data_IF_027227059109
#
_entry.id   IF_027227059109
#
_cell.length_a   1.000
_cell.length_b   1.000
_cell.length_c   1.000
_cell.angle_alpha   90.00
_cell.angle_beta   90.00
_cell.angle_gamma   90.00
#
_symmetry.space_group_name_H-M   'P 1'
#
loop_
_entity.id
_entity.type
_entity.pdbx_description
1 polymer ?
#
# COMPACT_ATOMS: atom_id res chain seq x y z
N UNK A 1 2.05 10.66 16.85
CA UNK A 1 1.06 11.31 16.45
C UNK A 1 1.08 12.62 15.97
N UNK A 2 1.76 13.05 17.23
CA UNK A 2 2.09 14.44 17.21
C UNK A 2 3.41 15.38 16.41
N UNK A 3 3.99 14.08 16.12
CA UNK A 3 4.79 14.56 14.93
C UNK A 3 4.39 14.17 13.01
N UNK A 4 3.36 13.64 13.01
CA UNK A 4 2.62 13.53 11.60
C UNK A 4 1.30 14.72 11.72
N UNK A 5 0.53 14.81 12.74
CA UNK A 5 -0.46 15.89 13.25
C UNK A 5 -0.07 16.67 14.02
N UNK A 6 0.36 17.81 13.83
CA UNK A 6 1.00 19.36 14.88
C UNK A 6 -0.17 19.55 15.05
N UNK A 7 -0.16 19.98 16.48
CA UNK A 7 -1.58 20.62 16.97
C UNK A 7 -2.26 21.67 15.79
N UNK A 8 -0.96 22.71 15.59
CA UNK A 8 -0.97 24.04 14.72
C UNK A 8 -1.29 23.64 13.06
N UNK A 9 -1.04 22.29 12.68
CA UNK A 9 -1.29 22.08 11.21
C UNK A 9 -2.23 22.42 10.38
N UNK A 10 -2.21 23.17 9.11
CA UNK A 10 -3.68 22.71 8.45
C UNK A 10 -4.25 21.58 7.76
N UNK A 11 -4.63 21.02 8.06
CA UNK A 11 -5.14 19.50 7.19
C UNK A 11 -6.18 19.91 6.87
N UNK A 12 -6.31 19.45 5.82
CA UNK A 12 -7.39 19.71 4.61
C UNK A 12 -7.34 18.42 3.77
N UNK A 13 -8.82 17.83 3.56
CA UNK A 13 -9.09 16.52 2.63
C UNK A 13 -9.67 17.48 1.17
N UNK A 14 -8.90 16.78 0.33
CA UNK A 14 -9.10 16.77 -1.34
C UNK A 14 -9.78 15.80 -1.44
N UNK A 15 -11.02 16.00 -1.89
CA UNK A 15 -12.15 15.14 -3.01
C UNK A 15 -11.66 15.22 -4.21
N UNK A 16 -11.35 13.86 -4.75
CA UNK A 16 -10.97 13.60 -6.10
C UNK A 16 -12.29 13.10 -6.78
N UNK A 17 -11.97 13.05 -8.31
CA UNK A 17 -13.00 12.12 -8.96
C UNK A 17 -13.06 10.94 -8.26
N UNK A 18 -13.44 9.85 -8.73
CA UNK A 18 -13.56 8.24 -8.84
C UNK A 18 -13.59 8.20 -6.93
N UNK A 19 -14.21 8.94 -6.29
CA UNK A 19 -14.56 8.92 -4.57
C UNK A 19 -13.11 8.54 -4.17
N UNK A 20 -12.26 9.31 -4.68
CA UNK A 20 -10.96 9.03 -3.60
C UNK A 20 -11.01 10.54 -2.89
N UNK A 21 -10.48 9.76 -1.77
CA UNK A 21 -9.93 11.16 -0.55
C UNK A 21 -8.62 10.87 -0.48
N UNK A 22 -8.05 12.51 -0.81
CA UNK A 22 -6.46 12.28 0.01
C UNK A 22 -6.66 13.72 1.38
N UNK A 23 -6.15 12.92 2.36
CA UNK A 23 -5.81 14.05 3.51
C UNK A 23 -4.27 14.70 3.24
N UNK A 24 -4.28 16.08 3.00
CA UNK A 24 -2.85 16.97 2.76
C UNK A 24 -2.88 17.57 4.23
N UNK A 25 -1.40 17.46 4.57
CA UNK A 25 -0.85 18.64 5.27
C UNK A 25 0.08 19.24 4.65
N UNK A 26 0.00 20.73 5.14
CA UNK A 26 0.81 21.82 4.55
C UNK A 26 1.29 21.36 3.35
N UNK A 27 0.10 21.29 2.49
CA UNK A 27 0.24 20.80 0.50
C UNK A 27 1.01 19.65 0.87
N UNK A 28 1.42 18.79 1.14
CA UNK A 28 1.71 17.16 1.65
C UNK A 28 0.41 16.18 1.28
N UNK A 29 0.57 15.42 0.18
CA UNK A 29 -0.57 14.10 0.73
C UNK A 29 -0.08 13.59 1.60
N UNK A 30 -0.81 13.28 2.59
CA UNK A 30 0.21 12.13 3.94
C UNK A 30 -0.46 10.87 3.43
N UNK A 31 -2.04 10.99 3.49
CA UNK A 31 -2.91 9.93 3.56
C UNK A 31 -3.86 9.69 2.48
N UNK A 32 -4.22 8.57 1.84
CA UNK A 32 -5.64 8.82 1.17
C UNK A 32 -6.85 7.46 1.67
N UNK A 33 -8.22 7.58 0.82
CA UNK A 33 -9.18 6.33 1.00
C UNK A 33 -9.50 5.93 -0.30
N UNK A 34 -9.78 5.27 -1.01
CA UNK A 34 -10.68 5.09 -1.77
C UNK A 34 -12.37 4.86 -1.55
N UNK A 35 -13.49 5.55 -2.17
CA UNK A 35 -14.37 5.79 -1.26
C UNK A 35 -14.77 6.33 0.25
N UNK A 36 -15.69 5.15 1.00
CA UNK A 36 -15.51 4.65 2.49
C UNK A 36 -14.72 3.59 3.07
N UNK A 37 -13.65 3.47 1.96
CA UNK A 37 -12.76 2.49 2.75
C UNK A 37 -11.23 2.70 3.45
N UNK A 38 -10.49 1.84 3.75
CA UNK A 38 -9.19 2.34 4.97
C UNK A 38 -8.63 3.27 4.16
N UNK A 39 -8.04 4.13 5.24
CA UNK A 39 -7.26 5.43 4.54
C UNK A 39 -5.73 4.63 4.71
N UNK A 40 -4.98 4.37 3.88
CA UNK A 40 -3.89 4.28 3.38
C UNK A 40 -2.61 5.27 3.63
N UNK A 41 -1.43 5.17 4.35
CA UNK A 41 -0.08 6.35 3.97
C UNK A 41 -0.04 6.68 2.45
N UNK A 42 0.64 7.61 2.12
CA UNK A 42 1.18 7.62 0.92
C UNK A 42 2.61 7.06 1.07
N UNK A 43 3.47 6.57 0.07
CA UNK A 43 4.35 5.33 -0.25
C UNK A 43 5.28 6.69 0.37
N UNK A 44 5.52 7.63 0.41
CA UNK A 44 6.45 8.81 0.79
C UNK A 44 6.14 8.58 2.35
N UNK A 45 4.94 8.97 2.93
CA UNK A 45 4.96 8.94 4.46
C UNK A 45 5.22 7.22 4.72
N UNK A 46 5.24 6.21 4.10
CA UNK A 46 5.44 5.19 4.84
C UNK A 46 7.02 4.92 4.73
N UNK A 47 7.50 6.03 3.45
CA UNK A 47 9.06 5.49 3.72
C UNK A 47 9.90 6.33 4.92
N UNK A 48 9.43 7.55 5.49
CA UNK A 48 9.68 8.23 6.37
C UNK A 48 9.41 7.48 7.65
N UNK A 49 8.32 6.66 8.20
CA UNK A 49 8.03 5.94 9.06
C UNK A 49 8.27 4.34 8.81
N UNK A 50 8.93 3.81 8.56
CA UNK A 50 9.01 2.11 8.52
C UNK A 50 8.47 1.59 9.36
N UNK A 51 7.97 0.45 9.20
CA UNK A 51 7.31 -0.60 10.31
C UNK A 51 5.45 0.07 10.24
N UNK A 52 5.56 1.29 9.90
CA UNK A 52 3.57 1.99 10.21
C UNK A 52 2.74 1.32 9.75
N UNK A 53 2.83 0.40 8.76
CA UNK A 53 1.73 -0.78 8.21
C UNK A 53 2.62 -2.26 8.13
N UNK A 54 1.37 -3.20 8.66
CA UNK A 54 2.19 -4.69 8.10
C UNK A 54 2.57 -4.70 6.58
N UNK A 55 3.49 -5.72 6.90
CA UNK A 55 4.13 -5.72 5.59
C UNK A 55 4.12 -7.11 4.99
N UNK A 56 4.57 -7.42 3.48
CA UNK A 56 4.20 -8.49 3.35
C UNK A 56 5.20 -8.94 1.83
N UNK A 57 6.20 -9.50 1.19
CA UNK A 57 7.27 -9.83 0.48
C UNK A 57 6.42 -10.50 -0.68
N UNK A 58 6.74 -9.88 -1.97
CA UNK A 58 6.71 -10.74 -3.02
C UNK A 58 7.91 -11.39 -3.88
N UNK A 59 7.87 -12.16 -4.46
CA UNK A 59 8.84 -12.33 -5.09
C UNK A 59 9.38 -11.01 -5.93
N UNK A 60 10.88 -11.39 -6.12
CA UNK A 60 11.63 -10.27 -7.57
C UNK A 60 11.09 -10.09 -9.04
N UNK A 61 10.59 -11.14 -9.32
CA UNK A 61 9.39 -11.20 -10.64
C UNK A 61 8.54 -10.53 -10.41
N UNK A 62 7.88 -10.20 -9.46
CA UNK A 62 6.48 -9.30 -9.64
C UNK A 62 6.63 -7.85 -10.00
N UNK A 63 8.34 -7.39 -9.70
CA UNK A 63 8.42 -5.99 -9.37
C UNK A 63 7.81 -4.99 -10.67
N UNK A 64 8.17 -5.24 -11.76
CA UNK A 64 8.17 -5.29 -13.28
C UNK A 64 6.33 -4.98 -13.17
N UNK A 65 5.85 -5.77 -12.64
CA UNK A 65 4.02 -5.70 -12.81
C UNK A 65 3.55 -5.09 -11.81
N UNK A 66 3.87 -4.94 -10.92
CA UNK A 66 3.49 -4.18 -9.60
C UNK A 66 3.61 -2.65 -9.72
N UNK A 67 4.52 -2.52 -10.64
CA UNK A 67 5.38 -0.98 -11.09
C UNK A 67 4.25 -0.65 -12.65
N UNK A 68 3.60 -1.52 -12.89
CA UNK A 68 2.56 -1.60 -14.17
C UNK A 68 1.37 -1.37 -13.66
N UNK A 69 1.29 -1.49 -12.24
CA UNK A 69 -0.36 -1.28 -11.62
C UNK A 69 -1.08 -2.67 -11.86
N UNK A 70 -0.31 -3.96 -11.83
CA UNK A 70 -0.83 -5.28 -11.41
C UNK A 70 -1.12 -5.80 -10.00
N UNK A 71 -2.42 -6.34 -9.85
CA UNK A 71 -2.49 -6.71 -8.45
C UNK A 71 -1.89 -7.99 -8.37
N UNK A 72 -1.25 -8.87 -7.12
CA UNK A 72 -0.53 -8.99 -6.30
C UNK A 72 -1.65 -10.72 -6.60
N UNK A 73 -0.68 -11.68 -7.32
CA UNK A 73 -1.04 -13.31 -7.33
C UNK A 73 -0.90 -14.07 -6.21
N UNK A 74 -1.63 -14.83 -5.82
CA UNK A 74 -1.22 -15.84 -4.59
C UNK A 74 0.20 -16.12 -4.61
N UNK A 75 0.39 -17.07 -6.28
CA UNK A 75 1.76 -16.97 -6.01
C UNK A 75 3.06 -16.77 -6.17
N UNK A 76 3.17 -15.18 -6.50
CA UNK A 76 3.49 -13.88 -5.88
C UNK A 76 4.36 -13.79 -4.52
N UNK A 77 3.34 -14.31 -3.33
CA UNK A 77 3.74 -14.55 -2.13
C UNK A 77 3.82 -15.82 -1.41
N UNK A 78 3.53 -16.81 -1.88
CA UNK A 78 4.24 -18.54 -1.81
C UNK A 78 5.38 -19.01 -2.48
N UNK A 79 6.19 -18.05 -3.15
CA UNK A 79 7.10 -18.71 -4.24
C UNK A 79 7.85 -18.38 -3.34
N UNK A 80 9.24 -18.89 -3.29
CA UNK A 80 10.51 -18.72 -2.29
C UNK A 80 11.07 -17.31 -2.09
N UNK A 81 11.30 -16.43 -2.87
CA UNK A 81 11.20 -14.86 -2.73
C UNK A 81 10.03 -14.13 -1.74
N UNK A 82 8.47 -15.28 -2.08
CA UNK A 82 7.12 -14.54 -1.38
C UNK A 82 7.49 -14.49 0.04
N UNK A 83 6.74 -13.67 1.06
CA UNK A 83 6.75 -13.98 2.37
C UNK A 83 5.27 -13.24 3.26
N UNK A 84 4.89 -13.71 4.16
CA UNK A 84 3.43 -13.30 4.96
C UNK A 84 3.24 -13.72 6.05
N UNK A 85 3.20 -12.90 6.66
CA UNK A 85 2.94 -13.43 8.49
C UNK A 85 1.54 -14.44 8.41
N UNK A 86 1.56 -15.48 9.30
CA UNK A 86 0.64 -16.91 9.12
C UNK A 86 -1.39 -15.98 9.25
N UNK A 87 -1.10 -15.27 10.10
CA UNK A 87 -2.37 -14.38 10.41
C UNK A 87 -2.72 -13.77 9.93
N UNK A 88 -2.34 -13.12 8.27
CA UNK A 88 -2.78 -12.25 8.40
C UNK A 88 -4.02 -12.69 7.16
N UNK A 89 -5.22 -11.44 7.80
CA UNK A 89 -6.64 -11.61 7.44
C UNK A 89 -6.49 -11.30 6.31
N UNK A 90 -7.78 -11.66 5.54
CA UNK A 90 -8.57 -10.82 4.39
C UNK A 90 -8.94 -9.33 4.73
N UNK A 91 -9.42 -8.45 3.74
CA UNK A 91 -9.57 -7.08 3.99
C UNK A 91 -8.61 -5.96 4.81
N UNK A 92 -7.77 -6.68 4.73
CA UNK A 92 -6.53 -6.07 5.42
C UNK A 92 -5.60 -5.03 4.83
N UNK A 93 -5.46 -3.98 4.53
CA UNK A 93 -4.03 -3.32 4.50
C UNK A 93 -2.96 -3.48 4.94
N UNK A 94 -1.70 -3.66 3.83
CA UNK A 94 -0.71 -4.07 4.12
C UNK A 94 0.20 -3.22 3.09
N UNK A 95 1.39 -3.04 3.37
CA UNK A 95 2.27 -2.26 2.32
C UNK A 95 3.38 -3.83 1.77
N UNK A 96 3.47 -3.53 0.43
CA UNK A 96 4.13 -4.09 -0.65
C UNK A 96 5.34 -4.34 -0.46
N UNK A 97 6.66 -5.28 -0.12
CA UNK A 97 7.99 -5.04 -0.14
C UNK A 97 8.31 -6.59 -1.63
N UNK A 98 9.61 -6.15 -1.82
CA UNK A 98 9.98 -7.35 -2.83
C UNK A 98 11.37 -8.14 -2.18
N UNK A 99 11.36 -9.29 -2.46
CA UNK A 99 12.67 -10.14 -2.62
C UNK A 99 14.09 -9.14 -2.72
N UNK A 100 14.72 -8.89 -1.78
CA UNK A 100 16.02 -7.71 -2.73
C UNK A 100 15.91 -6.51 -2.20
N UNK A 101 14.87 -6.05 -1.81
CA UNK A 101 14.59 -4.28 -1.61
C UNK A 101 14.31 -4.06 -0.20
N UNK A 102 14.65 -3.23 0.52
CA UNK A 102 14.47 -2.93 1.54
C UNK A 102 13.02 -1.78 1.43
N UNK A 103 12.85 -1.08 0.70
CA UNK A 103 11.99 -0.48 0.34
C UNK A 103 10.61 -0.41 0.17
N UNK A 104 9.02 -0.39 0.43
CA UNK A 104 8.20 -0.97 -0.06
C UNK A 104 8.03 -0.11 -1.20
N UNK A 105 7.16 -0.77 -2.37
CA UNK A 105 7.23 -0.40 -3.88
C UNK A 105 5.42 -0.56 -4.05
N UNK A 106 4.55 -0.69 -2.92
CA UNK A 106 3.39 -0.66 -3.22
C UNK A 106 2.30 -0.94 -2.20
N UNK A 107 1.26 -0.65 -2.06
CA UNK A 107 0.40 -1.00 -0.70
C UNK A 107 -1.01 -1.32 -1.49
N UNK A 108 -1.48 -2.39 -0.92
CA UNK A 108 -2.65 -2.92 -1.45
C UNK A 108 -3.75 -3.59 -0.58
N UNK A 109 -4.77 -4.25 -0.72
CA UNK A 109 -5.97 -4.47 0.43
C UNK A 109 -5.88 -6.28 0.33
N UNK A 110 -5.47 -6.55 1.14
CA UNK A 110 -5.51 -8.60 1.02
C UNK A 110 -7.24 -9.01 0.89
N UNK A 111 -7.29 -9.82 0.15
CA UNK A 111 -8.51 -10.37 -0.76
C UNK A 111 -8.47 -11.73 -0.28
N UNK A 112 -7.68 -12.55 0.49
CA UNK A 112 -7.80 -13.80 1.14
C UNK A 112 -7.05 -13.65 2.12
N UNK A 113 -7.24 -14.54 3.20
CA UNK A 113 -6.22 -14.50 4.57
C UNK A 113 -5.13 -15.15 3.67
N UNK A 114 -4.04 -15.69 4.32
CA UNK A 114 -2.68 -16.08 4.63
C UNK A 114 -2.83 -17.83 4.50
N UNK A 115 -3.83 -18.04 5.39
CA UNK A 115 -3.84 -19.55 5.16
C UNK A 115 -4.87 -19.90 3.79
N UNK A 116 -5.76 -19.18 3.42
CA UNK A 116 -6.62 -19.30 1.88
C UNK A 116 -5.53 -19.37 0.56
N UNK A 117 -4.32 -17.96 0.71
CA UNK A 117 -3.76 -17.59 -0.27
C UNK A 117 -2.42 -18.76 -0.13
N UNK A 118 -2.07 -19.66 0.76
CA UNK A 118 -1.08 -20.72 0.68
C UNK A 118 -1.82 -22.24 0.36
N UNK A 119 -3.04 -22.38 0.55
CA UNK A 119 -3.72 -23.64 0.38
C UNK A 119 -4.23 -23.12 -1.19
N UNK A 120 -5.37 -22.00 -1.69
CA UNK A 120 -5.39 -22.02 -2.90
C UNK A 120 -4.24 -21.78 -4.10
N UNK A 121 -3.19 -21.38 -3.72
CA UNK A 121 -2.39 -20.52 -4.36
C UNK A 121 -2.54 -20.49 -5.89
N UNK A 122 -3.49 -19.89 -6.08
CA UNK A 122 -4.40 -18.98 -7.26
C UNK A 122 -5.62 -17.89 -7.13
N UNK A 123 -5.20 -16.84 -7.97
CA UNK A 123 -6.01 -15.87 -7.97
C UNK A 123 -5.54 -14.48 -7.22
N UNK A 124 -6.43 -13.97 -7.26
CA UNK A 124 -5.83 -12.12 -6.67
C UNK A 124 -5.67 -12.68 -4.88
N UNK A 125 -4.09 -12.35 -4.15
CA UNK A 125 -4.12 -12.68 -2.97
C UNK A 125 -4.45 -10.99 -2.67
N UNK A 126 -3.81 -9.91 -3.00
CA UNK A 126 -3.69 -8.20 -2.61
C UNK A 126 -4.36 -7.81 -3.90
N UNK A 127 -5.47 -7.21 -3.63
CA UNK A 127 -5.91 -5.75 -4.45
C UNK A 127 -4.90 -4.51 -4.76
N UNK A 128 -4.16 -3.91 -5.57
CA UNK A 128 -3.09 -2.71 -5.66
C UNK A 128 -3.93 -2.00 -5.38
N UNK A 129 -3.79 -0.81 -4.67
CA UNK A 129 -4.29 0.66 -4.02
C UNK A 129 -3.04 1.62 -4.76
N UNK A 130 -1.79 1.51 -4.58
CA UNK A 130 -0.93 2.47 -4.62
C UNK A 130 0.18 2.23 -4.75
N UNK A 131 0.79 2.50 -5.62
CA UNK A 131 2.84 2.30 -5.96
C UNK A 131 3.61 2.89 -6.59
N UNK A 132 4.93 2.67 -6.63
CA UNK A 132 6.14 3.27 -7.07
C UNK A 132 6.03 4.15 -8.32
N UNK A 133 5.75 5.49 -8.71
CA UNK A 133 5.91 5.93 -9.95
C UNK A 133 4.21 6.02 -10.57
N UNK A 134 3.36 5.93 -9.66
CA UNK A 134 1.92 5.94 -9.79
C UNK A 134 1.88 7.93 -9.95
N UNK A 135 0.29 8.04 -10.08
CA UNK A 135 -0.18 9.52 -10.06
C UNK A 135 0.06 10.43 -8.81
N UNK A 136 -0.56 9.48 -7.69
CA UNK A 136 -0.30 9.90 -6.72
C UNK A 136 1.43 10.10 -6.00
N UNK A 137 2.14 9.29 -6.39
CA UNK A 137 3.71 9.34 -5.97
C UNK A 137 4.03 10.11 -6.52
N UNK A 138 3.89 10.34 -7.95
CA UNK A 138 4.22 11.90 -8.96
C UNK A 138 3.73 13.02 -8.53
N UNK A 139 2.63 13.28 -7.69
CA UNK A 139 1.82 14.56 -7.03
C UNK A 139 2.77 15.42 -6.60
N UNK A 140 3.07 16.59 -6.27
CA UNK A 140 4.03 17.57 -6.42
C UNK A 140 2.77 18.27 -5.11
N UNK A 141 3.55 19.14 -4.15
CA UNK A 141 2.94 19.45 -3.21
C UNK A 141 1.70 20.72 -3.55
N UNK A 142 0.68 19.66 -3.18
CA UNK A 142 -0.53 20.84 -3.56
C UNK A 142 -0.16 22.50 -3.74
N UNK A 143 -0.52 23.13 -5.19
CA UNK A 143 -0.47 24.49 -5.04
C UNK A 143 -1.19 25.32 -3.69
#
# INVERSE_FOLDING_TARGET
MEDIFPKKANVVVVKCPGHVQVVVLNKEPLFFSLRDGHYFPTLRLLHHYPGFMREVQVDKGAIRFILGGAHIMCPGLTSKGGDMEEDLPAEQPVAIRAEGKEMVLALGLTKMSAAEIRGQNKGIAIELVHFLNDGLWRTEPIN
#
